data_IF_003949686670
#
_entry.id   IF_003949686670
#
_cell.length_a   1.000
_cell.length_b   1.000
_cell.length_c   1.000
_cell.angle_alpha   90.00
_cell.angle_beta   90.00
_cell.angle_gamma   90.00
#
_symmetry.space_group_name_H-M   'P 1'
#
loop_
_entity.id
_entity.type
_entity.pdbx_description
1 polymer ?
#
# COMPACT_ATOMS: atom_id res chain seq x y z
N UNK A 1 20.76 -1.39 -28.52
CA UNK A 1 19.43 -1.56 -28.25
C UNK A 1 20.06 -1.50 -26.04
N UNK A 2 19.28 -0.71 -25.74
CA UNK A 2 19.79 -0.67 -24.59
C UNK A 2 18.97 -1.93 -23.69
N UNK A 3 19.82 -2.35 -22.85
CA UNK A 3 19.79 -3.66 -22.07
C UNK A 3 18.84 -3.21 -21.36
N UNK A 4 17.75 -3.63 -21.03
CA UNK A 4 16.46 -3.35 -20.55
C UNK A 4 17.31 -5.26 -19.06
N UNK A 5 17.24 -4.47 -18.01
CA UNK A 5 17.90 -5.23 -16.58
C UNK A 5 16.72 -6.24 -16.63
N UNK A 6 16.96 -7.75 -16.47
CA UNK A 6 15.63 -8.50 -16.00
C UNK A 6 15.09 -8.20 -14.74
N UNK A 7 13.54 -8.38 -14.86
CA UNK A 7 13.39 -7.79 -13.60
C UNK A 7 13.76 -8.17 -12.67
N UNK A 8 14.05 -7.28 -11.80
CA UNK A 8 14.99 -7.40 -10.48
C UNK A 8 13.38 -8.05 -10.01
N UNK A 9 13.62 -8.95 -8.84
CA UNK A 9 12.65 -9.93 -8.02
C UNK A 9 12.31 -8.41 -7.04
N UNK A 10 10.98 -8.94 -6.39
CA UNK A 10 11.05 -7.44 -5.38
C UNK A 10 11.53 -7.60 -4.41
N UNK A 11 12.04 -6.49 -4.04
CA UNK A 11 12.46 -6.43 -2.79
C UNK A 11 11.86 -7.21 -1.32
N UNK A 12 12.92 -7.85 -0.88
CA UNK A 12 12.30 -9.09 0.37
C UNK A 12 12.49 -8.28 1.56
N UNK A 13 12.31 -8.83 2.63
CA UNK A 13 12.56 -8.05 4.11
C UNK A 13 13.59 -7.46 4.79
N UNK A 14 14.54 -7.73 4.00
CA UNK A 14 16.03 -7.37 4.02
C UNK A 14 16.06 -5.89 3.50
N UNK A 15 15.35 -5.91 2.30
CA UNK A 15 15.17 -4.17 2.32
C UNK A 15 13.79 -3.61 2.67
N UNK A 16 13.66 -3.41 3.79
CA UNK A 16 12.36 -3.17 4.23
C UNK A 16 11.45 -2.01 3.57
N UNK A 17 12.16 -0.58 3.23
CA UNK A 17 12.01 0.50 2.84
C UNK A 17 12.17 0.51 1.49
N UNK A 18 12.69 -0.43 0.75
CA UNK A 18 12.45 -0.98 -0.78
C UNK A 18 11.03 -1.97 -1.07
N UNK A 19 10.57 -2.69 0.13
CA UNK A 19 9.34 -3.33 0.24
C UNK A 19 8.25 -2.23 0.27
N UNK A 20 8.46 -1.39 1.23
CA UNK A 20 7.23 -0.30 1.23
C UNK A 20 6.68 0.12 0.03
N UNK A 21 7.76 0.85 -0.99
CA UNK A 21 7.58 1.66 -2.10
C UNK A 21 6.78 0.53 -3.04
N UNK A 22 7.17 -0.64 -2.93
CA UNK A 22 7.28 -2.14 -3.67
C UNK A 22 5.50 -1.98 -3.36
N UNK A 23 5.22 -1.87 -2.53
CA UNK A 23 3.62 -1.44 -2.03
C UNK A 23 3.29 -0.27 -2.53
N UNK A 24 3.06 0.64 -2.47
CA UNK A 24 3.13 2.16 -3.27
C UNK A 24 3.11 1.24 -4.44
N UNK A 25 3.34 0.91 -5.14
CA UNK A 25 3.57 0.72 -6.40
C UNK A 25 2.65 -0.07 -6.81
N UNK A 26 2.21 -1.25 -5.95
CA UNK A 26 1.35 -2.01 -6.33
C UNK A 26 -0.28 -1.22 -5.58
N UNK A 27 -0.26 -0.71 -4.80
CA UNK A 27 -1.31 0.17 -4.61
C UNK A 27 -1.66 1.13 -5.79
N UNK A 28 -0.84 1.71 -6.21
CA UNK A 28 -1.17 2.39 -7.54
C UNK A 28 -1.82 2.02 -8.91
N UNK A 29 -1.08 0.45 -8.97
CA UNK A 29 -1.65 -0.52 -9.94
C UNK A 29 -3.23 -0.81 -9.67
N UNK A 30 -3.27 -1.29 -8.27
CA UNK A 30 -4.79 -1.00 -8.03
C UNK A 30 -5.70 0.32 -8.08
N UNK A 31 -5.46 0.94 -7.89
CA UNK A 31 -6.12 2.21 -8.42
C UNK A 31 -6.75 2.69 -9.60
N UNK A 32 -4.95 2.60 -10.50
CA UNK A 32 -5.23 2.33 -11.60
C UNK A 32 -6.11 1.60 -12.60
N UNK A 33 -6.50 0.46 -12.19
CA UNK A 33 -7.30 -0.78 -12.39
C UNK A 33 -8.86 -0.32 -11.60
N UNK A 34 -9.25 -0.08 -10.30
CA UNK A 34 -10.48 0.68 -10.02
C UNK A 34 -11.14 1.35 -11.24
N UNK A 35 -9.90 2.81 -11.65
CA UNK A 35 -10.71 3.50 -12.80
C UNK A 35 -11.43 3.45 -13.99
N UNK A 36 -10.93 1.65 -13.95
CA UNK A 36 -11.53 1.06 -15.27
C UNK A 36 -13.03 0.51 -14.87
N UNK A 37 -13.35 0.24 -13.81
CA UNK A 37 -14.26 -0.53 -13.36
C UNK A 37 -15.93 0.03 -14.10
N UNK A 38 -16.12 1.72 -14.08
CA UNK A 38 -17.06 2.20 -14.53
C UNK A 38 -17.13 1.91 -15.57
N UNK A 39 -16.57 1.63 -16.54
CA UNK A 39 -16.45 1.58 -17.72
C UNK A 39 -16.24 0.31 -18.73
N UNK A 40 -16.41 -0.77 -17.80
CA UNK A 40 -16.65 -2.52 -17.78
C UNK A 40 -17.79 -3.04 -17.26
N UNK A 41 -18.63 -1.97 -16.19
CA UNK A 41 -19.74 -2.31 -16.00
C UNK A 41 -20.84 -1.97 -17.37
N UNK A 42 -20.40 -0.84 -17.64
CA UNK A 42 -21.80 -0.08 -19.07
C UNK A 42 -21.38 -1.17 -19.86
N UNK A 43 -20.50 -1.20 -19.89
CA UNK A 43 -19.71 -2.31 -21.37
C UNK A 43 -20.61 -3.81 -21.49
N UNK A 44 -21.27 -3.86 -19.99
CA UNK A 44 -21.62 -5.11 -19.37
C UNK A 44 -20.75 -6.78 -19.56
N UNK A 45 -19.34 -6.47 -18.76
CA UNK A 45 -18.44 -7.80 -18.93
C UNK A 45 -18.43 -7.84 -17.54
N UNK A 46 -19.47 -8.63 -17.10
CA UNK A 46 -19.34 -9.10 -15.78
C UNK A 46 -18.23 -9.96 -15.37
N UNK A 47 -18.37 -11.22 -16.34
CA UNK A 47 -17.31 -12.24 -15.81
C UNK A 47 -15.71 -11.38 -15.66
N UNK A 48 -15.15 -10.66 -16.61
CA UNK A 48 -13.93 -10.01 -16.35
C UNK A 48 -14.04 -8.77 -14.88
N UNK A 49 -15.33 -7.88 -14.69
CA UNK A 49 -15.46 -7.13 -13.85
C UNK A 49 -15.05 -7.86 -12.32
N UNK A 50 -15.95 -9.33 -11.90
CA UNK A 50 -16.25 -9.83 -11.01
C UNK A 50 -14.54 -10.33 -10.33
N UNK A 51 -13.69 -10.81 -11.42
CA UNK A 51 -12.42 -11.19 -11.60
C UNK A 51 -11.37 -10.30 -11.16
N UNK A 52 -11.73 -9.06 -11.94
CA UNK A 52 -11.27 -7.99 -11.29
C UNK A 52 -10.79 -7.33 -9.81
N UNK A 53 -12.42 -6.89 -9.64
CA UNK A 53 -13.00 -6.56 -8.38
C UNK A 53 -12.32 -7.44 -7.07
N UNK A 54 -12.18 -8.77 -7.44
CA UNK A 54 -12.05 -9.42 -6.30
C UNK A 54 -10.65 -9.67 -5.88
N UNK A 55 -8.94 -8.95 -6.81
CA UNK A 55 -8.08 -9.44 -6.87
C UNK A 55 -8.02 -7.80 -6.14
N UNK A 56 -8.95 -6.45 -6.84
CA UNK A 56 -8.44 -5.25 -5.94
C UNK A 56 -8.61 -5.69 -4.63
N UNK A 57 -10.40 -6.01 -4.03
CA UNK A 57 -10.51 -6.33 -2.77
C UNK A 57 -9.87 -6.77 -1.86
N UNK A 58 -9.25 -8.50 -2.51
CA UNK A 58 -8.16 -9.24 -1.53
C UNK A 58 -7.07 -8.33 -1.40
N UNK A 59 -6.23 -7.22 -2.11
CA UNK A 59 -5.23 -6.64 -1.71
C UNK A 59 -5.39 -5.35 -1.09
N UNK A 60 -6.78 -4.64 -1.17
CA UNK A 60 -6.99 -3.61 0.10
C UNK A 60 -7.41 -4.00 1.40
N UNK A 61 -7.94 -5.58 1.49
CA UNK A 61 -8.54 -5.91 2.64
C UNK A 61 -7.57 -7.01 3.46
N UNK A 62 -6.00 -7.04 2.66
CA UNK A 62 -5.06 -7.82 2.92
C UNK A 62 -3.62 -6.85 3.51
N UNK A 63 -2.81 -7.08 2.27
CA UNK A 63 -1.92 -6.24 2.04
C UNK A 63 -1.87 -4.05 2.07
N UNK A 64 -2.42 -4.40 2.00
CA UNK A 64 -2.58 -2.43 2.12
C UNK A 64 -3.11 -2.04 3.80
N UNK A 65 -3.73 -3.05 4.45
CA UNK A 65 -3.98 -2.85 5.64
C UNK A 65 -2.63 -3.47 6.54
N UNK A 66 -1.77 -4.45 6.01
CA UNK A 66 -0.57 -5.10 6.21
C UNK A 66 0.92 -3.77 6.25
N UNK A 67 0.77 -2.59 5.43
CA UNK A 67 1.47 -2.07 5.28
C UNK A 67 1.17 -0.85 5.80
N UNK A 68 0.37 -0.47 6.19
CA UNK A 68 -0.18 1.12 7.41
C UNK A 68 0.40 0.36 8.70
N UNK A 69 -0.23 -0.95 8.93
CA UNK A 69 0.34 -1.57 10.21
C UNK A 69 2.14 -1.54 10.15
N UNK A 70 2.85 -1.66 9.23
CA UNK A 70 4.19 -1.41 9.24
C UNK A 70 4.80 -0.12 9.18
N UNK A 71 3.73 0.62 8.97
CA UNK A 71 4.01 2.14 9.16
C UNK A 71 3.75 2.58 10.71
N UNK A 72 2.77 2.32 10.89
CA UNK A 72 2.72 3.00 12.84
C UNK A 72 2.96 1.93 13.48
N UNK A 73 3.33 0.86 13.49
CA UNK A 73 4.06 0.22 14.48
C UNK A 73 5.32 -0.17 14.37
N UNK A 74 6.00 0.42 13.36
CA UNK A 74 7.37 -0.30 13.28
C UNK A 74 8.35 1.15 12.68
N UNK A 75 8.03 1.56 11.68
CA UNK A 75 8.78 2.38 10.82
C UNK A 75 8.32 4.03 11.13
N UNK A 76 7.30 4.50 11.48
CA UNK A 76 6.92 5.66 12.75
C UNK A 76 7.58 5.86 13.79
N UNK A 77 7.19 4.80 14.94
CA UNK A 77 7.91 4.65 16.25
C UNK A 77 9.60 4.90 15.86
N UNK A 78 9.97 4.07 14.81
CA UNK A 78 11.78 3.92 14.61
C UNK A 78 12.18 5.75 14.15
N UNK A 79 11.50 5.89 12.99
CA UNK A 79 11.90 7.43 12.89
C UNK A 79 12.09 8.44 14.07
N UNK A 80 10.97 8.34 14.72
CA UNK A 80 10.87 9.55 15.99
C UNK A 80 11.90 9.24 17.12
N UNK A 81 12.43 7.70 16.97
CA UNK A 81 13.48 7.44 18.35
C UNK A 81 14.89 8.07 16.93
N UNK A 82 14.84 8.48 15.80
CA UNK A 82 15.94 8.96 15.34
C UNK A 82 16.04 10.29 15.66
N UNK A 83 14.75 11.49 15.08
CA UNK A 83 14.97 12.49 15.54
C UNK A 83 13.42 13.01 15.55
N UNK A 84 13.28 13.96 16.11
CA UNK A 84 12.04 14.75 16.61
C UNK A 84 11.55 15.61 15.13
N UNK A 85 12.36 15.93 13.68
CA UNK A 85 11.92 16.11 12.92
C UNK A 85 11.04 15.85 12.15
N UNK A 86 11.03 13.83 12.19
CA UNK A 86 9.66 13.32 11.59
C UNK A 86 8.93 13.28 12.51
N UNK A 87 8.44 13.81 13.55
CA UNK A 87 7.00 13.93 14.27
C UNK A 87 5.84 14.62 13.62
N UNK A 88 6.15 15.61 12.62
CA UNK A 88 4.97 16.56 12.46
C UNK A 88 4.69 15.47 10.86
N UNK A 89 5.59 14.86 10.03
CA UNK A 89 5.17 13.93 9.12
C UNK A 89 4.45 12.67 9.68
N UNK A 90 5.19 12.59 10.71
CA UNK A 90 4.47 11.15 11.24
C UNK A 90 3.00 10.92 12.34
N UNK A 91 2.29 12.29 11.85
CA UNK A 91 1.26 12.51 12.86
C UNK A 91 0.05 12.93 11.51
N UNK A 92 1.06 14.13 10.31
CA UNK A 92 0.15 14.20 9.53
C UNK A 92 0.15 12.69 8.25
N UNK A 93 0.83 11.87 8.63
CA UNK A 93 0.08 10.83 7.92
C UNK A 93 -0.73 9.26 8.61
N UNK A 94 -0.55 9.66 9.49
CA UNK A 94 -1.46 8.42 10.77
C UNK A 94 -2.43 8.79 10.40
N UNK A 95 -2.85 10.26 10.66
CA UNK A 95 -3.80 11.06 10.56
C UNK A 95 -5.11 11.00 9.12
N UNK A 96 -3.79 10.23 8.30
CA UNK A 96 -4.73 9.86 6.91
C UNK A 96 -5.29 8.80 6.50
N UNK A 97 -4.41 7.64 7.00
CA UNK A 97 -4.68 6.25 7.62
C UNK A 97 -6.25 5.65 7.74
N UNK A 98 -6.72 6.49 9.14
CA UNK A 98 -8.41 6.07 9.03
C UNK A 98 -8.98 6.42 8.22
N UNK A 99 -9.01 7.42 7.66
CA UNK A 99 -9.87 8.45 5.98
C UNK A 99 -9.80 7.41 4.96
N UNK A 100 -7.83 6.86 4.34
CA UNK A 100 -7.99 5.93 3.63
C UNK A 100 -8.83 4.72 4.15
N UNK A 101 -8.98 4.23 5.05
CA UNK A 101 -9.52 3.14 5.28
C UNK A 101 -11.10 2.91 5.58
N UNK A 102 -11.55 4.15 5.98
CA UNK A 102 -13.33 4.24 5.83
C UNK A 102 -13.02 4.32 4.33
N UNK A 103 -12.61 4.61 3.38
CA UNK A 103 -12.75 5.46 2.18
C UNK A 103 -12.99 4.07 1.35
N UNK A 104 -12.07 3.29 1.69
CA UNK A 104 -12.06 1.76 1.21
C UNK A 104 -13.15 1.25 1.53
N UNK A 105 -13.62 0.85 3.22
CA UNK A 105 -14.77 -0.01 3.67
C UNK A 105 -15.83 0.89 2.78
N UNK A 106 -16.00 2.02 2.66
CA UNK A 106 -17.19 2.15 1.64
C UNK A 106 -17.33 1.48 0.33
N UNK A 107 -15.89 1.69 -0.28
CA UNK A 107 -16.05 1.32 -1.80
C UNK A 107 -15.95 -0.44 -1.55
N UNK A 108 -15.25 -1.11 -0.70
CA UNK A 108 -15.10 -2.57 -0.30
C UNK A 108 -16.49 -3.24 -0.79
N UNK A 109 -17.70 -2.16 0.21
CA UNK A 109 -19.02 -3.05 0.46
C UNK A 109 -19.92 -2.70 -0.95
N UNK A 110 -19.01 -1.99 -2.07
CA UNK A 110 -20.04 -1.38 -2.93
C UNK A 110 -19.51 -2.65 -4.24
N UNK A 111 -18.49 -2.92 -4.08
CA UNK A 111 -17.27 -4.04 -4.81
C UNK A 111 -18.07 -5.48 -4.68
N UNK A 112 -18.43 -5.26 -3.26
CA UNK A 112 -18.99 -7.28 -2.61
C UNK A 112 -20.22 -7.55 -3.68
N UNK A 113 -20.92 -6.39 -4.23
CA UNK A 113 -21.91 -6.63 -4.43
C UNK A 113 -21.90 -5.68 -5.94
N UNK A 114 -21.61 -5.91 -7.00
CA UNK A 114 -21.44 -5.94 -8.29
C UNK A 114 -22.46 -5.59 -8.83
N UNK A 115 -23.72 -6.69 -8.62
CA UNK A 115 -24.69 -6.70 -9.60
C UNK A 115 -26.10 -5.85 -8.70
N UNK A 116 -25.54 -4.98 -7.84
CA UNK A 116 -26.24 -3.93 -6.85
C UNK A 116 -25.77 -2.34 -7.42
N UNK A 117 -24.97 -2.11 -7.95
CA UNK A 117 -24.90 -1.52 -8.86
C UNK A 117 -25.31 -0.89 -9.76
N UNK A 118 -26.00 0.34 -9.64
CA UNK A 118 -27.31 1.08 -10.46
C UNK A 118 -26.28 2.07 -11.48
N UNK A 119 -25.91 2.53 -10.46
CA UNK A 119 -25.28 4.24 -10.74
C UNK A 119 -23.70 3.98 -10.95
N UNK A 120 -23.51 3.96 -12.38
CA UNK A 120 -21.64 4.04 -12.40
C UNK A 120 -21.17 5.19 -12.03
N UNK A 121 -21.74 6.36 -12.63
CA UNK A 121 -21.68 7.78 -12.36
C UNK A 121 -21.22 7.86 -10.81
N UNK A 122 -22.27 7.76 -9.75
CA UNK A 122 -21.92 7.80 -8.34
C UNK A 122 -20.65 6.82 -7.96
N UNK A 123 -20.29 5.67 -8.89
CA UNK A 123 -19.39 4.72 -8.37
C UNK A 123 -17.96 4.94 -8.82
N UNK A 124 -17.62 5.91 -10.16
CA UNK A 124 -16.67 6.23 -10.61
C UNK A 124 -16.14 7.73 -9.79
N UNK A 125 -17.34 8.55 -9.25
CA UNK A 125 -16.83 9.75 -8.55
C UNK A 125 -16.34 9.32 -6.87
N UNK A 126 -17.18 7.98 -6.35
CA UNK A 126 -16.12 7.51 -4.89
C UNK A 126 -14.64 7.09 -5.94
N UNK A 127 -14.82 6.15 -6.98
CA UNK A 127 -13.74 5.61 -6.71
C UNK A 127 -12.47 6.87 -6.89
N UNK A 128 -12.82 8.20 -7.52
CA UNK A 128 -11.77 8.53 -8.13
C UNK A 128 -11.43 9.39 -7.19
N UNK A 129 -12.35 9.71 -5.91
CA UNK A 129 -12.14 10.28 -4.55
C UNK A 129 -11.20 9.59 -3.93
N UNK A 130 -11.49 8.22 -3.14
CA UNK A 130 -10.43 7.34 -3.06
C UNK A 130 -9.05 6.98 -3.87
N UNK A 131 -8.86 7.36 -5.14
CA UNK A 131 -7.33 7.19 -5.57
C UNK A 131 -6.53 8.49 -5.87
N UNK A 132 -7.80 9.63 -5.92
CA UNK A 132 -6.71 11.04 -5.79
C UNK A 132 -6.07 11.23 -4.14
N UNK A 133 -7.24 10.23 -3.53
CA UNK A 133 -6.54 10.04 -1.55
C UNK A 133 -5.37 9.80 -1.20
N UNK A 134 -5.21 8.10 -2.09
CA UNK A 134 -3.97 7.26 -1.58
C UNK A 134 -2.83 7.70 -2.84
N UNK A 135 -3.38 8.52 -4.01
CA UNK A 135 -1.71 8.91 -4.69
C UNK A 135 -1.76 10.36 -3.90
N UNK A 136 -2.03 11.13 -3.08
CA UNK A 136 -1.60 12.23 -2.44
C UNK A 136 -0.95 11.47 -1.59
N UNK A 137 -1.46 10.51 -0.59
CA UNK A 137 -0.69 9.88 0.71
C UNK A 137 0.61 8.99 0.07
N UNK A 138 0.59 8.25 -0.85
CA UNK A 138 1.76 7.93 -1.41
C UNK A 138 2.65 8.80 -1.60
N UNK A 139 2.42 9.91 -2.44
CA UNK A 139 3.24 11.19 -2.39
C UNK A 139 4.03 11.42 -1.16
N UNK A 140 2.74 12.04 -0.26
CA UNK A 140 3.48 13.01 1.24
C UNK A 140 4.82 11.92 1.15
N UNK A 141 3.83 10.59 1.65
CA UNK A 141 4.64 9.88 2.38
C UNK A 141 6.30 8.89 2.35
N UNK A 142 6.29 9.16 0.32
CA UNK A 142 7.63 8.95 -0.29
C UNK A 142 8.59 10.32 0.43
N UNK A 143 8.49 11.30 -0.21
CA UNK A 143 8.97 12.78 0.28
C UNK A 143 9.36 13.01 1.67
N UNK A 144 8.18 12.65 2.55
CA UNK A 144 8.67 13.31 3.68
C UNK A 144 8.82 11.94 4.99
N UNK A 145 8.74 10.70 4.36
CA UNK A 145 8.88 9.66 5.23
C UNK A 145 10.05 8.84 4.54
N UNK A 146 9.86 8.15 3.54
CA UNK A 146 10.71 7.08 3.30
C UNK A 146 12.28 7.30 2.63
N UNK A 147 12.08 8.82 1.86
CA UNK A 147 13.26 9.41 1.36
C UNK A 147 14.32 9.79 2.44
N UNK A 148 13.46 10.21 3.45
CA UNK A 148 14.84 10.54 4.63
C UNK A 148 14.57 9.42 5.50
N UNK A 149 13.78 8.99 5.36
CA UNK A 149 14.21 7.65 6.28
C UNK A 149 15.48 6.17 5.80
N UNK A 150 15.54 7.05 4.40
CA UNK A 150 16.95 6.28 3.80
C UNK A 150 19.09 6.55 4.51
N UNK A 151 18.37 7.76 5.11
CA UNK A 151 19.46 8.64 5.47
C UNK A 151 19.53 8.44 6.91
N UNK A 152 18.00 8.36 7.53
CA UNK A 152 18.36 8.27 9.01
C UNK A 152 18.27 6.83 9.86
N UNK A 153 17.76 5.68 8.93
CA UNK A 153 17.79 4.40 9.54
C UNK A 153 19.08 3.99 9.18
N UNK A 154 19.93 3.22 9.90
CA UNK A 154 20.95 2.32 10.12
C UNK A 154 21.04 1.01 9.60
N UNK A 155 21.35 0.20 9.38
CA UNK A 155 21.39 -1.15 9.30
C UNK A 155 20.44 -2.20 10.40
N UNK A 156 20.67 -1.93 11.06
CA UNK A 156 20.07 -2.74 12.45
C UNK A 156 19.15 -2.16 12.41
N UNK A 157 18.73 -0.45 12.51
CA UNK A 157 17.10 -0.19 12.51
C UNK A 157 16.65 -0.79 11.27
N UNK A 158 16.65 -1.12 10.06
CA UNK A 158 16.72 -1.79 9.25
C UNK A 158 16.32 -3.27 9.23
N UNK A 159 17.45 -3.81 9.69
CA UNK A 159 17.43 -5.49 10.46
C UNK A 159 15.84 -5.33 10.99
N UNK A 160 16.00 -4.47 12.42
CA UNK A 160 14.45 -4.64 12.81
C UNK A 160 13.61 -4.35 12.68
N UNK A 161 12.98 -3.48 11.71
CA UNK A 161 11.96 -3.40 10.63
C UNK A 161 11.38 -4.42 9.94
N UNK A 162 12.51 -4.53 9.28
CA UNK A 162 12.36 -6.42 8.10
C UNK A 162 11.76 -7.19 9.14
N UNK A 163 12.50 -7.92 10.26
CA UNK A 163 12.19 -8.67 10.80
C UNK A 163 10.77 -8.71 11.42
N UNK A 164 9.97 -7.30 11.59
CA UNK A 164 8.78 -7.12 12.52
C UNK A 164 8.06 -7.29 11.51
N UNK A 165 8.19 -6.18 10.13
CA UNK A 165 6.95 -6.37 8.96
C UNK A 165 6.74 -8.37 8.30
N UNK A 166 8.37 -8.67 8.77
CA UNK A 166 8.20 -10.57 7.91
C UNK A 166 7.21 -11.35 9.23
N UNK A 167 7.28 -10.71 10.13
CA UNK A 167 6.16 -11.56 11.31
C UNK A 167 5.58 -11.18 11.34
N UNK A 168 4.75 -10.25 10.62
CA UNK A 168 3.35 -9.83 10.17
C UNK A 168 3.15 -10.29 9.50
N UNK A 169 3.27 -11.01 8.66
CA UNK A 169 3.38 -11.98 7.81
C UNK A 169 3.29 -13.58 7.78
N UNK A 170 3.29 -13.89 9.08
CA UNK A 170 3.70 -15.32 10.00
C UNK A 170 4.82 -15.84 8.98
N UNK A 171 5.77 -15.03 8.79
CA UNK A 171 7.18 -15.78 8.24
C UNK A 171 8.11 -16.24 9.03
N UNK A 172 8.29 -17.52 9.29
CA UNK A 172 8.99 -18.02 10.32
C UNK A 172 10.75 -17.96 10.29
N UNK A 173 11.37 -17.38 11.47
CA UNK A 173 12.71 -16.83 11.56
C UNK A 173 14.00 -18.05 10.63
N UNK A 174 13.23 -19.06 10.40
CA UNK A 174 14.88 -20.22 9.76
C UNK A 174 14.23 -19.77 8.02
N UNK A 175 12.67 -19.03 7.88
CA UNK A 175 12.59 -18.71 6.10
C UNK A 175 12.95 -17.42 5.94
N UNK A 176 13.55 -16.55 7.07
CA UNK A 176 14.41 -15.44 6.44
C UNK A 176 15.87 -15.60 6.09
N UNK A 177 15.87 -14.02 4.95
CA UNK A 177 17.33 -14.28 4.16
C UNK A 177 18.20 -14.40 5.69
N UNK A 178 19.40 -14.69 5.31
CA UNK A 178 20.87 -14.45 6.79
C UNK A 178 21.09 -13.07 7.53
N UNK A 179 20.60 -12.25 6.15
CA UNK A 179 21.09 -10.39 6.16
C UNK A 179 20.04 -10.42 7.39
N UNK A 180 18.84 -11.06 7.95
CA UNK A 180 18.09 -10.82 8.95
C UNK A 180 17.96 -11.64 10.38
N UNK A 181 18.54 -12.38 10.11
CA UNK A 181 19.02 -13.72 11.30
C UNK A 181 20.34 -12.60 11.91
#
# INVERSE_FOLDING_TARGET
MPDFPFPQPAPGFDDPLGLLRACHMRMLMHCSTLEKLPAQIDAGRQAELQETAEKIRHYFNTAAHLHHQDEERDLFPLLEEQSPDFNAAVRELSAQHPELESAWRELDALLADLDGITDSAALDARIRAFTNAYRQHIQHEEQKVLMPAEQALNAADRKRLGRAMARRRDVAEDALPDSLK
#
